data_IF_515372152061
#
_entry.id   IF_515372152061
#
_cell.length_a   1.000
_cell.length_b   1.000
_cell.length_c   1.000
_cell.angle_alpha   90.00
_cell.angle_beta   90.00
_cell.angle_gamma   90.00
#
_symmetry.space_group_name_H-M   'P 1'
#
loop_
_entity.id
_entity.type
_entity.pdbx_description
1 polymer ?
#
# COMPACT_ATOMS: atom_id res chain seq x y z
N UNK A 1 1.39 -3.77 53.96
CA UNK A 1 2.22 -4.65 53.99
C UNK A 1 1.81 -5.73 53.46
N UNK A 2 1.61 -6.47 52.11
CA UNK A 2 0.87 -7.62 51.37
C UNK A 2 2.36 -7.93 50.82
N UNK A 3 2.74 -8.87 50.95
CA UNK A 3 3.75 -9.96 50.31
C UNK A 3 3.91 -9.92 49.07
N UNK A 4 4.65 -10.05 48.06
CA UNK A 4 4.66 -10.41 46.36
C UNK A 4 5.56 -12.15 46.33
N UNK A 5 4.75 -12.56 46.18
CA UNK A 5 5.33 -14.38 45.96
C UNK A 5 6.15 -14.40 44.69
N UNK A 6 7.06 -14.85 44.73
CA UNK A 6 7.84 -15.41 43.27
C UNK A 6 8.01 -16.37 43.07
N UNK A 7 7.27 -17.01 41.92
CA UNK A 7 7.53 -18.14 41.48
C UNK A 7 8.85 -18.38 40.59
N UNK A 8 9.04 -19.97 40.88
CA UNK A 8 10.19 -20.33 40.04
C UNK A 8 9.88 -20.77 38.88
N UNK A 9 10.19 -21.09 38.12
CA UNK A 9 10.37 -22.27 37.09
C UNK A 9 11.40 -22.72 36.63
N UNK A 10 11.36 -23.96 36.47
CA UNK A 10 12.41 -24.47 36.08
C UNK A 10 12.82 -24.65 34.44
N UNK A 11 14.33 -24.79 34.46
CA UNK A 11 14.73 -25.18 32.97
C UNK A 11 14.74 -26.53 32.42
N UNK A 12 14.08 -26.96 31.92
CA UNK A 12 14.30 -28.44 31.22
C UNK A 12 15.32 -28.30 30.27
N UNK A 13 16.50 -29.04 30.09
CA UNK A 13 17.46 -29.10 29.22
C UNK A 13 16.83 -30.87 28.42
N UNK A 14 16.76 -30.48 27.35
CA UNK A 14 16.77 -32.29 26.36
C UNK A 14 18.29 -31.88 25.68
N UNK A 15 18.42 -33.50 25.00
CA UNK A 15 19.75 -33.36 25.11
C UNK A 15 19.67 -34.13 23.46
N UNK A 16 20.54 -33.86 23.02
CA UNK A 16 20.73 -34.21 20.84
C UNK A 16 21.03 -35.28 21.10
N UNK A 17 20.65 -36.03 20.15
CA UNK A 17 20.85 -37.61 19.97
C UNK A 17 21.62 -37.22 17.88
N UNK A 18 22.35 -37.47 17.98
CA UNK A 18 22.89 -37.90 16.46
C UNK A 18 22.75 -39.01 16.46
N UNK A 19 22.33 -39.28 15.08
CA UNK A 19 22.93 -40.40 13.73
C UNK A 19 23.32 -40.25 12.64
N UNK A 20 24.26 -41.30 12.38
CA UNK A 20 25.41 -40.61 10.93
C UNK A 20 24.41 -41.87 10.15
N UNK A 21 24.97 -41.48 8.54
CA UNK A 21 23.93 -42.25 8.11
C UNK A 21 25.16 -43.51 7.41
N UNK A 22 24.36 -44.75 7.22
CA UNK A 22 25.59 -45.98 6.58
C UNK A 22 25.36 -46.40 4.72
N UNK A 23 26.55 -46.39 4.35
CA UNK A 23 26.09 -46.64 3.10
C UNK A 23 25.85 -48.07 2.57
N UNK A 24 24.84 -48.17 1.36
CA UNK A 24 24.76 -49.57 1.22
C UNK A 24 25.04 -48.86 -0.57
N UNK A 25 26.30 -49.95 -1.13
CA UNK A 25 25.98 -50.36 -2.67
C UNK A 25 24.73 -51.16 -3.04
N UNK A 26 23.93 -51.04 -4.26
CA UNK A 26 23.85 -51.75 -4.93
C UNK A 26 23.61 -51.54 -6.49
N UNK A 27 24.12 -52.89 -7.17
CA UNK A 27 24.12 -52.31 -8.75
C UNK A 27 23.18 -52.87 -9.37
N UNK A 28 22.02 -52.03 -10.06
CA UNK A 28 21.04 -52.82 -10.59
C UNK A 28 20.63 -52.27 -12.33
N UNK A 29 21.24 -52.79 -13.40
CA UNK A 29 21.00 -53.10 -14.47
C UNK A 29 20.32 -51.86 -15.16
N UNK A 30 20.37 -51.20 -15.95
CA UNK A 30 19.67 -50.38 -16.96
C UNK A 30 18.60 -51.37 -17.90
N UNK A 31 16.88 -50.75 -17.74
CA UNK A 31 16.34 -50.84 -19.32
C UNK A 31 16.09 -49.32 -19.42
N UNK A 32 16.29 -48.96 -20.65
CA UNK A 32 16.01 -48.17 -21.52
C UNK A 32 14.36 -48.45 -21.78
N UNK A 33 13.27 -47.43 -21.58
CA UNK A 33 12.34 -47.31 -21.98
C UNK A 33 12.01 -45.68 -22.34
N UNK A 34 11.65 -45.74 -23.71
CA UNK A 34 11.90 -44.74 -24.73
C UNK A 34 9.95 -44.31 -24.63
N UNK A 35 9.59 -42.84 -23.48
CA UNK A 35 8.29 -42.50 -24.12
C UNK A 35 8.47 -41.00 -23.15
N UNK A 36 8.47 -40.02 -25.05
CA UNK A 36 8.34 -38.61 -24.14
C UNK A 36 7.16 -38.88 -23.75
N UNK A 37 6.15 -38.26 -22.48
CA UNK A 37 5.20 -36.98 -22.61
C UNK A 37 6.22 -35.64 -22.06
N UNK A 38 6.55 -34.75 -22.97
CA UNK A 38 6.55 -33.48 -23.00
C UNK A 38 5.79 -32.46 -21.96
N UNK A 39 5.13 -33.05 -20.68
CA UNK A 39 4.29 -31.96 -20.47
C UNK A 39 4.74 -30.33 -20.80
N UNK A 40 3.76 -30.03 -22.10
CA UNK A 40 3.90 -28.21 -21.85
C UNK A 40 3.03 -27.64 -20.55
N UNK A 41 4.10 -27.59 -19.93
CA UNK A 41 3.80 -26.50 -19.13
C UNK A 41 3.09 -25.25 -19.90
N UNK A 42 1.86 -24.96 -20.25
CA UNK A 42 1.60 -23.86 -20.60
C UNK A 42 1.14 -22.69 -20.24
N UNK A 43 2.18 -21.59 -20.07
CA UNK A 43 2.33 -20.31 -19.49
C UNK A 43 1.07 -19.96 -18.61
N UNK A 44 0.78 -20.27 -17.42
CA UNK A 44 -0.34 -19.29 -16.56
C UNK A 44 -0.59 -18.09 -16.59
N UNK A 45 -1.98 -17.25 -17.41
CA UNK A 45 -1.53 -16.11 -18.10
C UNK A 45 -1.03 -15.59 -16.49
N UNK A 46 0.28 -14.68 -16.94
CA UNK A 46 0.47 -13.87 -16.08
C UNK A 46 -0.50 -12.59 -15.17
N UNK A 47 -1.15 -13.22 -14.52
CA UNK A 47 -2.09 -11.81 -13.77
C UNK A 47 -1.67 -10.57 -13.79
N UNK A 48 -2.45 -9.66 -14.42
CA UNK A 48 -1.69 -8.13 -14.17
C UNK A 48 -1.48 -7.71 -13.15
N UNK A 49 -0.72 -7.36 -12.44
CA UNK A 49 -0.24 -6.22 -11.43
C UNK A 49 -1.14 -5.23 -11.27
N UNK A 50 -1.90 -5.41 -9.95
CA UNK A 50 -2.95 -4.24 -9.29
C UNK A 50 -2.09 -2.81 -9.71
N UNK A 51 -2.32 -1.58 -10.51
CA UNK A 51 -1.23 -0.72 -10.53
C UNK A 51 -2.16 0.75 -10.55
N UNK A 52 -1.46 1.82 -10.49
CA UNK A 52 -2.11 3.07 -10.44
C UNK A 52 -1.69 3.98 -11.24
N UNK A 53 -2.14 5.15 -12.08
CA UNK A 53 -1.42 5.55 -12.68
C UNK A 53 -2.81 7.26 -12.36
N UNK A 54 -1.88 8.35 -13.32
CA UNK A 54 -2.12 9.58 -13.27
C UNK A 54 -1.91 10.29 -14.69
N UNK A 55 -3.00 10.70 -15.17
CA UNK A 55 -2.75 11.42 -16.43
C UNK A 55 -2.35 12.57 -16.23
N UNK A 56 -2.43 13.25 -15.11
CA UNK A 56 -1.56 14.78 -14.88
C UNK A 56 0.14 14.46 -14.52
N UNK A 57 0.33 13.11 -14.42
CA UNK A 57 2.37 13.49 -14.02
C UNK A 57 2.55 11.86 -14.43
N UNK A 58 3.51 11.42 -14.72
CA UNK A 58 4.20 10.32 -14.95
C UNK A 58 4.81 9.50 -13.60
N UNK A 59 4.70 8.45 -13.62
CA UNK A 59 5.66 7.33 -12.26
C UNK A 59 6.81 8.11 -12.01
N UNK A 60 7.45 8.96 -10.78
CA UNK A 60 8.42 9.61 -10.18
C UNK A 60 8.57 11.35 -11.25
N UNK A 61 7.71 11.62 -11.62
CA UNK A 61 7.95 12.84 -12.00
C UNK A 61 7.25 13.91 -11.68
N UNK A 62 7.17 15.38 -12.10
CA UNK A 62 7.26 16.45 -11.22
C UNK A 62 5.29 16.40 -11.24
N UNK A 63 4.79 16.45 -10.00
CA UNK A 63 3.56 17.08 -10.11
C UNK A 63 3.32 18.60 -10.25
N UNK A 64 2.71 18.78 -11.82
CA UNK A 64 1.85 20.33 -11.72
C UNK A 64 1.81 21.15 -10.50
N UNK A 65 1.78 22.51 -10.91
CA UNK A 65 1.84 23.13 -9.69
C UNK A 65 -0.01 23.47 -9.40
N UNK A 66 -0.74 23.32 -10.40
CA UNK A 66 -2.17 22.89 -10.48
C UNK A 66 -2.63 22.12 -9.44
N UNK A 67 -2.16 21.20 -8.84
CA UNK A 67 -2.16 20.13 -7.93
C UNK A 67 -1.36 20.90 -6.43
N UNK A 68 -0.98 21.79 -6.59
CA UNK A 68 -0.24 22.11 -5.15
C UNK A 68 -0.48 23.03 -4.37
N UNK A 69 0.47 23.73 -3.97
CA UNK A 69 -0.34 24.85 -2.84
C UNK A 69 0.22 26.10 -3.50
N UNK A 70 1.07 25.86 -4.71
CA UNK A 70 1.37 26.86 -5.29
C UNK A 70 0.51 27.39 -6.69
N UNK A 71 -0.58 26.73 -6.72
CA UNK A 71 -1.80 26.83 -7.92
C UNK A 71 -2.93 26.30 -7.51
N UNK A 72 -4.06 26.05 -7.87
CA UNK A 72 -5.54 25.69 -7.72
C UNK A 72 -5.91 24.82 -6.42
N UNK A 73 -4.63 23.88 -5.70
CA UNK A 73 -4.70 22.83 -4.89
C UNK A 73 -6.10 22.36 -5.12
N UNK A 74 -5.78 21.21 -5.96
CA UNK A 74 -6.41 20.40 -6.67
C UNK A 74 -6.30 19.53 -6.47
N UNK A 75 -7.25 18.20 -6.64
CA UNK A 75 -6.81 16.64 -6.38
C UNK A 75 -6.61 16.24 -7.70
N UNK A 76 -5.38 15.49 -8.37
CA UNK A 76 -5.31 15.45 -9.70
C UNK A 76 -6.43 13.87 -9.87
N UNK A 77 -6.68 13.80 -11.03
CA UNK A 77 -7.20 12.67 -11.21
C UNK A 77 -6.23 11.64 -11.55
N UNK A 78 -6.55 10.68 -10.76
CA UNK A 78 -6.09 9.34 -10.26
C UNK A 78 -6.84 7.90 -11.05
N UNK A 79 -6.49 6.81 -12.15
CA UNK A 79 -6.57 6.02 -12.70
C UNK A 79 -6.05 4.64 -12.22
N UNK A 80 -7.04 3.34 -12.29
CA UNK A 80 -6.33 2.07 -11.55
C UNK A 80 -7.09 0.90 -12.18
N UNK A 81 -5.97 0.10 -12.15
CA UNK A 81 -6.73 -1.54 -12.75
C UNK A 81 -6.26 -2.73 -12.28
N UNK A 82 -6.27 -3.32 -12.59
CA UNK A 82 -5.89 -5.10 -12.15
C UNK A 82 -6.18 -5.34 -11.00
N UNK A 83 -6.93 -4.67 -10.32
CA UNK A 83 -7.65 -4.64 -8.85
C UNK A 83 -7.76 -6.36 -8.37
N UNK A 84 -7.37 -7.07 -7.13
CA UNK A 84 -7.63 -8.31 -6.92
C UNK A 84 -9.26 -8.70 -6.81
N UNK A 85 -9.30 -10.35 -6.99
CA UNK A 85 -10.72 -10.71 -6.91
C UNK A 85 -11.26 -10.58 -5.91
N UNK A 86 -12.48 -10.56 -5.35
CA UNK A 86 -12.95 -10.08 -4.36
C UNK A 86 -13.02 -8.67 -3.57
N UNK A 87 -12.38 -8.11 -4.22
CA UNK A 87 -12.26 -6.54 -3.65
C UNK A 87 -13.84 -6.14 -3.36
N UNK A 88 -14.13 -5.07 -2.06
CA UNK A 88 -15.51 -4.66 -1.79
C UNK A 88 -15.24 -3.36 -1.95
N UNK A 89 -14.34 -2.64 -1.61
CA UNK A 89 -14.28 -1.61 -1.17
C UNK A 89 -12.37 -0.92 -1.62
N UNK A 90 -12.25 0.41 -2.11
CA UNK A 90 -11.04 1.08 -2.04
C UNK A 90 -10.47 1.79 -1.09
N UNK A 91 -9.73 1.85 -0.73
CA UNK A 91 -8.94 2.85 0.23
C UNK A 91 -7.91 3.78 -0.41
N UNK A 92 -7.56 5.14 -0.25
CA UNK A 92 -6.72 6.15 -0.81
C UNK A 92 -5.92 6.80 0.25
N UNK A 93 -4.43 6.68 0.34
CA UNK A 93 -3.77 7.37 1.14
C UNK A 93 -2.93 8.11 -0.13
N UNK A 94 -2.63 9.40 0.05
CA UNK A 94 -1.83 10.15 -0.41
C UNK A 94 -0.87 10.94 1.16
N UNK A 95 0.42 10.67 0.70
CA UNK A 95 1.41 11.47 1.55
C UNK A 95 2.77 11.26 1.49
N UNK A 96 3.57 12.43 1.88
CA UNK A 96 4.59 12.90 2.16
C UNK A 96 5.63 12.13 3.26
N UNK A 97 6.39 11.24 2.64
CA UNK A 97 7.40 10.34 3.80
C UNK A 97 9.03 11.43 3.93
N UNK A 98 8.72 12.40 2.91
CA UNK A 98 10.36 13.59 3.11
C UNK A 98 10.11 14.73 3.92
N UNK A 99 8.72 15.23 5.10
CA UNK A 99 8.74 16.22 5.63
C UNK A 99 9.71 16.22 6.52
N UNK A 100 9.81 17.28 7.35
CA UNK A 100 9.69 18.88 6.44
C UNK A 100 10.77 18.96 5.29
N UNK A 101 12.14 18.04 5.72
CA UNK A 101 13.30 18.44 5.14
C UNK A 101 13.94 16.51 4.23
N UNK A 102 13.86 16.52 2.79
CA UNK A 102 14.24 15.33 2.16
C UNK A 102 15.90 14.79 2.92
N UNK A 103 16.44 15.98 2.96
CA UNK A 103 17.83 15.54 3.23
C UNK A 103 18.00 14.97 5.10
N UNK A 104 16.88 15.28 5.83
CA UNK A 104 16.39 15.14 7.43
C UNK A 104 14.82 15.05 7.79
N UNK A 105 14.01 13.60 7.00
CA UNK A 105 13.04 13.29 7.43
C UNK A 105 12.88 13.50 8.93
N UNK A 106 11.24 13.89 9.02
CA UNK A 106 11.07 13.79 10.48
C UNK A 106 9.57 13.01 10.97
N UNK A 107 9.18 13.04 9.72
CA UNK A 107 7.54 12.83 9.84
C UNK A 107 7.14 12.20 8.55
N UNK A 108 6.25 11.28 8.28
CA UNK A 108 5.24 11.42 7.07
C UNK A 108 4.00 12.15 7.09
N UNK A 109 4.19 13.27 6.20
CA UNK A 109 3.32 14.26 6.30
C UNK A 109 1.45 13.46 5.32
N UNK A 110 0.46 14.01 5.93
CA UNK A 110 -0.65 13.07 5.60
C UNK A 110 -1.76 14.11 4.57
N UNK A 111 -1.25 13.75 3.21
CA UNK A 111 -2.16 15.05 2.11
C UNK A 111 -3.75 14.28 2.20
N UNK A 112 -4.03 13.27 1.46
CA UNK A 112 -5.27 13.24 1.58
C UNK A 112 -5.65 11.31 2.03
N UNK A 113 -6.99 10.98 2.52
CA UNK A 113 -7.69 10.36 3.24
C UNK A 113 -8.82 9.82 2.22
N UNK A 114 -8.98 8.50 1.78
CA UNK A 114 -10.42 8.16 1.32
C UNK A 114 -10.38 6.56 1.52
N UNK A 115 -11.86 6.30 1.74
CA UNK A 115 -12.10 4.72 2.49
C UNK A 115 -13.63 4.97 1.57
N UNK A 116 -13.83 3.53 1.56
CA UNK A 116 -15.39 2.78 0.85
C UNK A 116 -15.38 3.45 -0.26
N UNK A 117 -14.13 3.33 -1.25
CA UNK A 117 -14.58 3.60 -2.69
C UNK A 117 -15.09 2.87 -3.32
N UNK A 118 -16.26 2.45 -3.84
CA UNK A 118 -16.84 1.57 -4.29
C UNK A 118 -16.05 0.62 -5.35
N UNK A 119 -16.09 -0.86 -5.12
CA UNK A 119 -15.59 -1.62 -5.90
C UNK A 119 -15.13 -1.79 -7.73
N UNK A 120 -16.60 -1.42 -8.20
CA UNK A 120 -16.42 -0.81 -9.53
C UNK A 120 -15.79 0.41 -9.84
N UNK A 121 -15.47 1.32 -9.30
CA UNK A 121 -14.24 2.26 -9.21
C UNK A 121 -12.87 2.48 -10.00
N UNK A 122 -12.51 2.50 -11.36
CA UNK A 122 -11.40 2.59 -11.60
C UNK A 122 -10.68 3.58 -11.93
N UNK A 123 -11.75 4.70 -11.42
CA UNK A 123 -11.18 6.24 -11.76
C UNK A 123 -11.48 7.40 -10.44
N UNK A 124 -10.71 8.26 -9.96
CA UNK A 124 -11.61 9.28 -9.51
C UNK A 124 -11.07 10.44 -10.44
N UNK A 125 -11.63 11.60 -10.71
CA UNK A 125 -11.52 12.44 -11.80
C UNK A 125 -10.79 13.94 -10.95
N UNK A 126 -10.50 14.39 -11.51
CA UNK A 126 -9.92 15.77 -11.40
C UNK A 126 -10.63 16.62 -10.19
N UNK A 127 -10.31 16.94 -9.13
CA UNK A 127 -11.23 17.65 -8.08
C UNK A 127 -12.15 16.82 -7.53
N UNK A 128 -11.57 15.49 -7.55
CA UNK A 128 -12.44 14.48 -6.91
C UNK A 128 -13.03 15.18 -5.14
N UNK A 129 -12.09 15.31 -4.39
CA UNK A 129 -11.88 15.86 -3.26
C UNK A 129 -12.56 17.00 -2.33
N UNK A 130 -13.35 17.71 -4.04
CA UNK A 130 -14.29 18.77 -3.55
C UNK A 130 -15.72 18.23 -4.33
N UNK A 131 -15.94 17.12 -4.18
CA UNK A 131 -17.52 16.62 -4.71
C UNK A 131 -17.41 15.93 -5.72
N UNK A 132 -16.42 15.33 -6.38
CA UNK A 132 -16.54 13.95 -7.03
C UNK A 132 -16.23 12.80 -6.99
N UNK A 133 -15.91 12.90 -5.62
CA UNK A 133 -16.29 11.48 -5.02
C UNK A 133 -17.15 10.29 -5.38
N UNK A 134 -16.82 8.96 -5.92
CA UNK A 134 -18.29 7.94 -6.21
C UNK A 134 -19.03 8.46 -4.74
N UNK A 135 -20.09 7.70 -5.09
CA UNK A 135 -21.47 7.71 -4.23
C UNK A 135 -20.94 6.47 -3.31
N UNK A 136 -20.73 6.82 -1.78
CA UNK A 136 -20.81 5.79 -0.57
C UNK A 136 -18.78 5.94 -0.61
N UNK A 137 -18.42 6.89 -1.26
CA UNK A 137 -16.86 7.23 -0.36
C UNK A 137 -17.07 8.17 0.24
N UNK A 138 -15.95 8.32 1.19
CA UNK A 138 -15.69 9.11 2.71
C UNK A 138 -14.18 9.36 2.09
N UNK A 139 -14.04 10.51 2.88
CA UNK A 139 -12.90 10.94 3.31
C UNK A 139 -12.49 10.93 5.13
N UNK A 140 -11.58 11.13 5.48
CA UNK A 140 -10.61 10.72 6.67
C UNK A 140 -10.16 12.49 6.71
N UNK A 141 -9.31 12.52 8.10
CA UNK A 141 -8.38 13.82 8.04
C UNK A 141 -7.20 13.66 7.66
N UNK A 142 -7.11 14.45 7.28
CA UNK A 142 -5.05 14.94 6.47
C UNK A 142 -4.72 15.27 7.68
N UNK A 143 -3.88 16.06 7.48
CA UNK A 143 -2.44 16.54 8.61
C UNK A 143 -2.70 17.68 8.92
N UNK A 144 -3.65 18.55 8.15
CA UNK A 144 -3.97 19.72 8.42
C UNK A 144 -5.57 19.58 9.19
N UNK A 145 -5.89 18.69 9.45
CA UNK A 145 -7.12 18.54 10.70
C UNK A 145 -8.93 18.43 9.21
N UNK A 146 -8.42 18.50 7.45
CA UNK A 146 -9.57 18.72 7.14
C UNK A 146 -9.38 17.89 6.15
N UNK A 147 -10.64 17.32 5.92
CA UNK A 147 -11.73 15.97 5.32
C UNK A 147 -11.44 16.59 3.64
N UNK A 148 -9.97 16.82 3.01
CA UNK A 148 -9.98 17.16 2.11
C UNK A 148 -9.06 16.42 1.80
N UNK A 149 -8.31 16.97 0.24
CA UNK A 149 -6.88 16.64 -0.19
C UNK A 149 -6.55 18.24 0.01
N UNK A 150 -4.93 18.52 0.28
CA UNK A 150 -3.86 19.28 0.33
C UNK A 150 -3.22 19.09 -0.70
N UNK A 151 -2.69 19.66 -0.99
CA UNK A 151 -1.30 19.49 -2.20
C UNK A 151 -0.16 20.11 -1.87
N UNK A 152 0.97 19.07 -2.46
CA UNK A 152 2.23 19.40 -1.94
C UNK A 152 2.56 20.85 -1.83
N UNK A 153 3.23 20.83 -0.95
CA UNK A 153 3.71 22.61 -0.33
C UNK A 153 5.19 22.31 0.32
N UNK A 154 6.06 21.69 0.04
CA UNK A 154 7.31 20.91 0.74
C UNK A 154 7.67 22.88 1.20
N UNK A 155 8.23 22.75 2.41
CA UNK A 155 9.53 23.78 3.02
C UNK A 155 10.55 23.90 2.23
N UNK A 156 11.20 22.85 1.69
CA UNK A 156 12.39 22.81 1.76
C UNK A 156 13.08 21.25 0.95
N UNK A 157 13.38 21.83 -0.61
CA UNK A 157 13.69 20.88 -1.60
C UNK A 157 12.49 20.14 -2.38
N UNK A 158 13.23 18.97 -2.56
CA UNK A 158 12.09 18.43 -3.54
C UNK A 158 11.61 16.80 -2.74
N UNK A 159 10.40 16.84 -2.15
CA UNK A 159 9.98 15.99 -1.67
C UNK A 159 9.55 15.03 -3.15
N UNK A 160 8.91 13.56 -2.12
CA UNK A 160 7.99 12.53 -2.95
C UNK A 160 6.85 12.73 -2.48
N UNK A 161 5.83 12.10 -3.23
CA UNK A 161 4.37 12.15 -2.26
C UNK A 161 3.59 10.91 -3.46
N UNK A 162 3.38 9.75 -2.49
CA UNK A 162 2.97 8.85 -2.54
C UNK A 162 1.42 8.69 -2.59
N UNK A 163 0.69 8.27 -3.83
CA UNK A 163 -0.40 8.00 -3.88
C UNK A 163 -0.82 6.69 -3.79
N UNK A 164 -1.25 6.19 -3.28
CA UNK A 164 -1.42 4.27 -2.35
C UNK A 164 -3.03 4.18 -2.58
N UNK A 165 -3.55 3.17 -3.24
CA UNK A 165 -4.27 2.60 -3.46
C UNK A 165 -4.51 1.28 -3.01
N UNK A 166 -5.39 0.87 -2.07
CA UNK A 166 -5.51 -0.56 -1.21
C UNK A 166 -7.01 -0.65 -1.78
N UNK A 167 -6.60 -2.20 -2.08
CA UNK A 167 -8.61 -3.21 -2.72
C UNK A 167 -8.54 -3.98 -1.41
N UNK A 168 -9.57 -4.10 -0.69
CA UNK A 168 -10.50 -4.32 0.46
C UNK A 168 -11.00 -5.46 0.48
N UNK A 169 -11.44 -6.31 0.99
CA UNK A 169 -12.58 -7.17 1.34
C UNK A 169 -13.66 -7.09 1.83
N UNK A 170 -13.60 -5.82 2.49
CA UNK A 170 -14.72 -5.19 3.28
C UNK A 170 -14.91 -3.79 3.08
N UNK A 171 -15.96 -2.89 3.51
CA UNK A 171 -16.06 -1.78 3.64
C UNK A 171 -15.83 -1.29 5.52
N UNK A 172 -15.39 -0.27 5.46
CA UNK A 172 -14.83 0.30 6.74
C UNK A 172 -15.71 0.87 7.47
N UNK A 173 -15.65 1.09 8.65
CA UNK A 173 -17.07 2.18 9.59
C UNK A 173 -16.20 2.63 11.02
N UNK A 174 -16.37 4.14 11.14
CA UNK A 174 -15.76 5.08 11.80
C UNK A 174 -16.48 5.52 12.62
N UNK A 175 -16.53 5.51 13.99
CA UNK A 175 -17.67 6.84 14.59
C UNK A 175 -17.18 7.88 14.48
N UNK A 176 -15.76 8.58 13.80
CA UNK A 176 -15.58 9.82 13.15
C UNK A 176 -14.45 10.02 12.15
N UNK A 177 -14.24 10.73 11.42
CA UNK A 177 -13.49 10.71 9.71
C UNK A 177 -12.04 10.06 10.35
N UNK A 178 -11.72 8.99 9.76
CA UNK A 178 -10.57 8.32 10.48
C UNK A 178 -9.11 9.39 10.28
N UNK A 179 -7.99 9.26 10.74
CA UNK A 179 -6.52 9.48 10.29
C UNK A 179 -6.16 8.68 9.51
N UNK A 180 -5.14 8.45 8.38
CA UNK A 180 -3.93 7.56 8.26
C UNK A 180 -3.96 6.61 8.74
N UNK A 181 -3.78 6.58 10.03
CA UNK A 181 -3.49 5.94 11.28
C UNK A 181 -4.24 4.73 11.88
N UNK A 182 -5.55 5.57 11.84
CA UNK A 182 -6.93 4.75 12.21
C UNK A 182 -7.56 4.13 10.82
N UNK A 183 -6.79 4.47 9.47
CA UNK A 183 -7.33 3.66 8.64
C UNK A 183 -6.46 2.72 8.17
N UNK A 184 -5.05 2.55 8.68
CA UNK A 184 -3.63 1.23 8.31
C UNK A 184 -4.42 0.32 9.61
N UNK A 185 -4.72 1.07 10.51
CA UNK A 185 -5.44 -0.07 11.36
C UNK A 185 -6.46 -0.75 10.91
N UNK A 186 -7.48 -0.33 10.66
CA UNK A 186 -9.04 -0.71 10.36
C UNK A 186 -8.86 -1.71 8.73
N UNK A 187 -7.60 -1.04 8.11
CA UNK A 187 -7.75 -2.26 6.84
C UNK A 187 -6.36 -3.42 7.18
N UNK A 188 -6.12 -3.65 8.49
CA UNK A 188 -5.15 -4.62 8.63
C UNK A 188 -6.05 -6.06 8.92
N UNK A 189 -5.78 -7.33 8.21
CA UNK A 189 -6.09 -8.25 7.71
C UNK A 189 -7.38 -8.56 6.76
N UNK A 190 -7.81 -6.98 5.93
CA UNK A 190 -8.35 -7.03 5.09
C UNK A 190 -7.94 -6.78 3.47
N UNK A 191 -6.75 -6.05 3.60
CA UNK A 191 -5.93 -6.17 2.27
C UNK A 191 -5.39 -6.89 1.42
N UNK A 192 -5.91 -7.03 0.15
CA UNK A 192 -6.25 -7.59 -0.76
C UNK A 192 -4.93 -7.66 -1.96
N UNK A 193 -4.38 -6.25 -1.84
CA UNK A 193 -3.28 -5.84 -2.61
C UNK A 193 -3.62 -4.31 -2.47
N UNK A 194 -2.31 -3.80 -2.90
CA UNK A 194 -1.88 -2.30 -2.90
C UNK A 194 -1.64 -1.97 -4.34
N UNK A 195 -1.61 -0.26 -4.79
CA UNK A 195 -0.74 -0.29 -5.73
C UNK A 195 -0.59 1.25 -5.84
N UNK A 196 0.70 1.81 -6.22
CA UNK A 196 1.54 3.14 -5.83
C UNK A 196 1.61 3.81 -6.99
N UNK A 197 1.61 4.94 -6.91
CA UNK A 197 2.41 6.20 -7.66
C UNK A 197 2.69 7.08 -6.94
N UNK A 198 3.91 7.23 -7.49
CA UNK A 198 5.12 7.85 -6.39
C UNK A 198 5.23 9.40 -7.50
N UNK A 199 4.82 10.62 -7.29
CA UNK A 199 5.11 12.25 -7.88
C UNK A 199 6.04 12.60 -7.13
N UNK A 200 6.66 13.83 -7.67
CA UNK A 200 7.83 14.71 -6.80
C UNK A 200 7.10 16.15 -6.93
N UNK A 201 7.54 16.96 -6.17
CA UNK A 201 7.64 18.43 -6.41
C UNK A 201 8.34 19.39 -5.16
N UNK A 202 8.97 20.41 -5.95
CA UNK A 202 9.63 21.67 -5.45
C UNK A 202 9.34 22.43 -5.41
N UNK A 203 8.73 23.35 -4.44
CA UNK A 203 8.52 25.11 -4.60
C UNK A 203 9.10 26.01 -5.42
N UNK A 204 8.85 26.48 -6.37
CA UNK A 204 9.88 27.70 -6.77
C UNK A 204 10.25 28.01 -5.72
N UNK A 205 11.58 28.41 -6.07
CA UNK A 205 12.33 29.93 -5.41
C UNK A 205 12.07 31.01 -5.54
N UNK A 206 11.62 32.10 -4.62
CA UNK A 206 11.10 32.96 -4.94
C UNK A 206 12.54 33.85 -4.88
#
# INVERSE_FOLDING_TARGET
MRAIAIALIPVMLAACSKSEPRPSSDTGVVTVDTAGNASQSTPSPSAMAFKITSPAFAPSGSIPSKYTCEGSDTSPSLEWSDAPSGTKSFALIVDDPDAPDPAKPQRTYVHWVVYNIPPGTTKLPENAAKGGLPSGALQGRNDWKKQTYGGPCPPIGRHRYFFKVYALDTDLTFASPPTKADLEKAMQGHVLGNAELIGTYEKARK
#
